data_IF_482335259477
#
_entry.id   IF_482335259477
#
_cell.length_a   1.000
_cell.length_b   1.000
_cell.length_c   1.000
_cell.angle_alpha   90.00
_cell.angle_beta   90.00
_cell.angle_gamma   90.00
#
_symmetry.space_group_name_H-M   'P 1'
#
loop_
_entity.id
_entity.type
_entity.pdbx_description
1 polymer ?
#
# COMPACT_ATOMS: atom_id res chain seq x y z
N UNK A 1 1.18 7.27 -0.90
CA UNK A 1 1.94 7.93 -0.14
C UNK A 1 3.31 7.89 -1.17
N UNK A 2 4.54 8.74 -0.61
CA UNK A 2 5.71 9.10 -1.08
C UNK A 2 5.35 9.45 -3.07
N UNK A 3 4.33 10.24 -3.53
CA UNK A 3 4.39 10.77 -4.75
C UNK A 3 4.74 11.32 -5.36
N UNK A 4 5.16 12.75 -4.62
CA UNK A 4 6.09 13.86 -5.17
C UNK A 4 7.58 13.55 -4.20
N UNK A 5 8.64 13.96 -5.04
CA UNK A 5 9.94 14.27 -4.81
C UNK A 5 9.99 15.45 -4.06
N UNK A 6 10.25 15.70 -2.65
CA UNK A 6 10.90 16.28 -1.86
C UNK A 6 9.73 16.93 -0.99
N UNK A 7 8.91 16.20 -0.70
CA UNK A 7 7.18 16.10 -0.03
C UNK A 7 7.79 14.57 0.61
N UNK A 8 7.45 15.22 2.30
CA UNK A 8 7.40 13.58 3.44
C UNK A 8 5.92 13.68 3.98
N UNK A 9 5.72 12.83 3.36
CA UNK A 9 4.46 12.22 3.76
C UNK A 9 4.96 10.93 5.50
N UNK A 10 3.69 11.60 6.79
CA UNK A 10 3.91 10.79 7.71
C UNK A 10 2.35 10.65 8.03
N UNK A 11 2.28 9.47 7.92
CA UNK A 11 1.02 8.24 8.72
C UNK A 11 1.19 8.18 10.03
N UNK A 12 0.92 7.96 10.94
CA UNK A 12 0.98 7.05 12.19
C UNK A 12 -0.21 7.36 13.15
N UNK A 13 -0.13 6.44 14.14
CA UNK A 13 -0.98 6.30 14.96
C UNK A 13 -2.87 6.28 14.37
N UNK A 14 -2.94 5.11 13.61
CA UNK A 14 -3.76 4.81 13.13
C UNK A 14 -4.79 3.53 13.39
N UNK A 15 -5.70 3.24 14.24
CA UNK A 15 -6.63 2.37 14.15
C UNK A 15 -8.11 2.70 13.47
N UNK A 16 -7.52 1.04 13.10
CA UNK A 16 -9.13 0.80 11.63
C UNK A 16 -10.25 -0.29 12.36
N UNK A 17 -10.84 0.35 12.92
CA UNK A 17 -11.86 -0.80 14.33
C UNK A 17 -13.18 -0.90 13.51
N UNK A 18 -13.49 -2.47 13.39
CA UNK A 18 -14.56 -2.81 13.36
C UNK A 18 -15.52 -2.78 12.11
N UNK A 19 -14.91 -2.59 10.88
CA UNK A 19 -15.58 -2.47 9.40
C UNK A 19 -15.93 -3.45 8.78
N UNK A 20 -17.17 -3.25 7.80
CA UNK A 20 -17.02 -4.41 6.84
C UNK A 20 -16.92 -3.88 5.61
N UNK A 21 -16.16 -4.85 4.85
CA UNK A 21 -15.90 -4.01 3.77
C UNK A 21 -16.50 -4.96 2.66
N UNK A 22 -17.38 -5.34 1.41
CA UNK A 22 -17.87 -6.07 0.34
C UNK A 22 -17.46 -5.20 -1.10
N UNK A 23 -17.74 -6.39 -1.96
CA UNK A 23 -17.56 -6.02 -3.52
C UNK A 23 -16.44 -4.59 -3.40
N UNK A 24 -15.62 -5.16 -3.55
CA UNK A 24 -14.24 -4.02 -3.48
C UNK A 24 -12.87 -4.69 -4.14
N UNK A 25 -12.08 -3.52 -4.22
CA UNK A 25 -11.13 -4.31 -4.59
C UNK A 25 -9.74 -4.51 -3.69
N UNK A 26 -9.88 -3.75 -2.41
CA UNK A 26 -9.20 -4.09 -1.39
C UNK A 26 -9.70 -4.10 -0.31
N UNK A 27 -9.90 -4.77 0.74
CA UNK A 27 -10.63 -4.42 2.53
C UNK A 27 -9.60 -3.51 3.22
N UNK A 28 -8.21 -3.74 3.32
CA UNK A 28 -6.65 -3.24 4.47
C UNK A 28 -5.74 -3.23 3.24
N UNK A 29 -5.60 -1.94 2.94
CA UNK A 29 -4.78 -1.54 1.63
C UNK A 29 -3.78 -0.22 2.34
N UNK A 30 -2.22 -0.58 2.40
CA UNK A 30 -1.51 0.59 2.40
C UNK A 30 -0.91 0.45 1.11
N UNK A 31 -0.39 1.51 0.13
CA UNK A 31 -0.03 1.43 -1.23
C UNK A 31 0.92 3.12 -1.01
N UNK A 32 2.57 2.60 -1.19
CA UNK A 32 3.38 3.89 -1.69
C UNK A 32 3.98 3.21 -3.03
N UNK A 33 4.22 4.58 -3.17
CA UNK A 33 5.42 4.87 -4.52
C UNK A 33 6.69 4.43 -4.47
N UNK A 34 6.71 3.95 -5.33
CA UNK A 34 8.76 3.23 -5.60
C UNK A 34 9.54 4.91 -5.56
N UNK A 35 10.42 5.09 -5.90
CA UNK A 35 11.46 5.71 -6.02
C UNK A 35 11.23 6.67 -7.52
N UNK A 36 11.38 7.72 -7.86
CA UNK A 36 11.52 8.35 -9.15
C UNK A 36 12.21 7.70 -9.98
N UNK A 37 11.73 7.48 -10.83
CA UNK A 37 12.50 6.91 -12.10
C UNK A 37 12.86 8.22 -13.13
N UNK A 38 13.93 8.46 -13.24
CA UNK A 38 14.58 9.84 -13.97
C UNK A 38 14.31 10.24 -15.58
N UNK A 39 13.94 10.81 -15.92
CA UNK A 39 13.94 11.25 -17.20
C UNK A 39 15.05 11.15 -17.86
N UNK A 40 15.38 11.14 -19.10
CA UNK A 40 16.52 10.92 -20.04
C UNK A 40 17.66 12.25 -19.66
N UNK A 41 17.23 13.41 -19.56
CA UNK A 41 18.38 14.21 -19.21
C UNK A 41 18.34 14.32 -17.55
N UNK A 42 18.05 13.24 -17.04
CA UNK A 42 18.11 12.85 -15.48
C UNK A 42 17.87 14.18 -14.07
N UNK A 43 16.64 14.74 -15.04
CA UNK A 43 15.99 15.65 -14.06
C UNK A 43 14.74 14.28 -13.37
N UNK A 44 14.03 14.91 -12.41
CA UNK A 44 12.87 14.06 -11.67
C UNK A 44 11.70 14.10 -11.94
N UNK A 45 10.95 13.48 -12.20
CA UNK A 45 9.58 13.36 -12.96
C UNK A 45 8.92 14.07 -12.07
N UNK A 46 7.65 14.73 -12.20
CA UNK A 46 6.62 15.28 -10.82
C UNK A 46 5.93 14.02 -11.16
N UNK A 47 5.53 13.75 -9.86
CA UNK A 47 3.69 13.48 -9.22
C UNK A 47 3.53 11.72 -9.66
N UNK A 48 5.08 11.28 -9.94
CA UNK A 48 5.55 9.52 -10.34
C UNK A 48 6.06 8.92 -9.31
N UNK A 49 5.88 9.12 -8.11
CA UNK A 49 7.06 8.72 -6.83
C UNK A 49 8.35 9.45 -6.21
N UNK A 50 9.23 8.96 -5.51
CA UNK A 50 10.19 9.41 -4.92
C UNK A 50 10.25 10.41 -3.85
N UNK A 51 9.08 10.75 -2.67
CA UNK A 51 8.86 11.22 -2.39
C UNK A 51 9.20 10.02 -1.17
N UNK A 52 9.14 11.07 0.27
CA UNK A 52 9.96 10.05 1.56
C UNK A 52 8.54 10.13 2.87
N UNK A 53 8.95 9.40 3.73
CA UNK A 53 8.18 9.71 4.78
C UNK A 53 7.76 8.26 4.92
N UNK A 54 7.11 7.77 6.50
CA UNK A 54 6.35 6.69 7.24
C UNK A 54 5.42 6.89 7.45
N UNK A 55 4.80 5.30 7.50
CA UNK A 55 3.85 5.08 7.83
C UNK A 55 4.02 4.06 8.74
N UNK A 56 3.85 4.14 10.43
CA UNK A 56 3.90 3.16 11.31
C UNK A 56 2.51 3.45 12.47
N UNK A 57 2.45 2.58 13.37
CA UNK A 57 1.58 2.49 14.66
C UNK A 57 0.42 2.13 13.55
N UNK A 58 0.29 1.38 12.83
CA UNK A 58 -1.13 1.09 11.92
C UNK A 58 -1.63 -0.25 12.43
N UNK A 59 -3.02 -0.22 12.85
CA UNK A 59 -3.50 -1.20 12.94
C UNK A 59 -5.11 -1.45 12.52
N UNK A 60 -5.20 -2.63 11.99
CA UNK A 60 -6.53 -2.95 11.31
C UNK A 60 -7.04 -4.16 11.70
N UNK A 61 -7.90 -3.97 12.77
CA UNK A 61 -8.56 -5.13 13.83
C UNK A 61 -10.01 -5.41 13.81
N UNK A 62 -10.58 -6.42 13.87
CA UNK A 62 -11.91 -6.90 13.47
C UNK A 62 -12.31 -6.60 11.88
N UNK A 63 -11.94 -6.72 11.16
CA UNK A 63 -12.51 -6.49 9.64
C UNK A 63 -13.46 -7.62 9.09
N UNK A 64 -14.47 -7.25 9.02
CA UNK A 64 -15.37 -8.44 8.09
C UNK A 64 -15.28 -8.36 6.42
N UNK A 65 -15.07 -8.54 5.47
CA UNK A 65 -14.78 -8.66 4.60
C UNK A 65 -15.95 -9.49 3.62
N UNK A 66 -16.19 -9.24 2.44
CA UNK A 66 -17.34 -10.36 1.69
C UNK A 66 -17.02 -10.16 0.16
N UNK A 67 -16.43 -10.72 -0.59
CA UNK A 67 -16.00 -10.84 -1.90
C UNK A 67 -15.74 -9.38 -2.30
N UNK A 68 -14.41 -9.20 -1.43
CA UNK A 68 -13.38 -8.57 -1.86
C UNK A 68 -12.29 -9.05 -2.45
N UNK A 69 -11.40 -8.23 -3.79
CA UNK A 69 -10.70 -8.95 -3.88
C UNK A 69 -9.01 -9.67 -3.40
N UNK A 70 -8.69 -8.45 -2.65
CA UNK A 70 -7.64 -9.16 -1.30
C UNK A 70 -8.47 -8.35 0.17
N UNK A 71 -8.25 -9.06 0.60
CA UNK A 71 -8.62 -8.55 2.31
C UNK A 71 -7.66 -7.62 2.73
N UNK A 72 -6.19 -8.10 2.24
CA UNK A 72 -5.45 -7.31 2.78
C UNK A 72 -4.33 -7.43 1.25
N UNK A 73 -3.77 -5.96 1.21
CA UNK A 73 -2.65 -5.62 0.17
C UNK A 73 -1.89 -4.41 1.03
N UNK A 74 -0.45 -4.85 1.32
CA UNK A 74 0.62 -4.08 0.99
C UNK A 74 1.29 -3.83 -0.27
N UNK A 75 1.71 -2.71 -1.05
CA UNK A 75 2.40 -2.61 -1.89
C UNK A 75 3.55 -0.99 -1.47
N UNK A 76 5.14 -1.60 -2.22
CA UNK A 76 6.08 -0.70 -1.98
C UNK A 76 5.98 -0.07 -3.51
N UNK A 77 5.07 -0.74 -4.54
CA UNK A 77 5.54 -0.38 -5.86
C UNK A 77 4.13 0.07 -6.49
N UNK A 78 3.85 0.90 -5.78
CA UNK A 78 2.40 1.41 -6.58
C UNK A 78 2.61 2.14 -7.55
N UNK A 79 1.93 1.85 -8.56
CA UNK A 79 1.13 2.36 -10.58
C UNK A 79 3.22 2.25 -10.73
N UNK A 80 4.05 1.11 -10.59
CA UNK A 80 5.33 1.33 -11.31
C UNK A 80 5.42 -0.56 -11.54
N UNK A 81 6.51 -0.61 -12.37
CA UNK A 81 7.19 -2.51 -13.04
C UNK A 81 7.59 -2.28 -12.05
N UNK A 82 7.55 -3.99 -11.87
CA UNK A 82 8.92 -4.31 -11.01
C UNK A 82 10.35 -3.74 -11.21
N UNK A 83 10.36 -4.18 -12.79
CA UNK A 83 11.96 -3.43 -12.97
C UNK A 83 12.05 -2.13 -12.56
N UNK A 84 11.44 -0.88 -12.67
CA UNK A 84 11.75 0.18 -12.16
C UNK A 84 11.63 -0.06 -10.41
N UNK A 85 10.71 -0.24 -10.02
CA UNK A 85 11.09 -0.71 -8.33
C UNK A 85 12.36 -1.25 -7.71
N UNK A 86 12.37 -2.38 -8.40
CA UNK A 86 14.25 -2.95 -8.06
C UNK A 86 15.18 -2.22 -8.34
N UNK A 87 15.08 -0.96 -9.26
CA UNK A 87 16.43 -0.25 -9.79
C UNK A 87 15.87 1.17 -8.62
N UNK A 88 14.70 1.74 -8.33
CA UNK A 88 14.46 2.65 -7.73
C UNK A 88 13.55 2.29 -6.74
N UNK A 89 14.13 1.65 -5.68
CA UNK A 89 13.23 1.28 -4.11
C UNK A 89 12.56 2.50 -3.65
N UNK A 90 11.26 2.61 -3.21
CA UNK A 90 10.40 3.45 -2.52
C UNK A 90 11.30 3.77 -1.29
N UNK A 91 10.87 5.40 -1.33
CA UNK A 91 12.05 5.85 0.05
C UNK A 91 11.05 6.24 1.65
N UNK A 92 9.84 5.40 0.93
CA UNK A 92 8.83 5.22 2.57
C UNK A 92 9.12 4.16 3.38
N UNK A 93 9.15 4.27 4.87
CA UNK A 93 9.28 3.61 5.52
C UNK A 93 7.85 3.17 5.91
N UNK A 94 7.46 1.14 5.89
CA UNK A 94 6.78 0.86 6.40
C UNK A 94 6.88 -0.25 7.80
N UNK A 95 6.53 0.49 8.88
CA UNK A 95 6.99 -0.54 10.25
C UNK A 95 5.37 -0.30 10.94
N UNK A 96 5.63 -1.61 12.01
CA UNK A 96 4.49 -1.31 13.22
C UNK A 96 3.09 -1.57 13.00
N UNK A 97 2.72 -2.32 11.60
CA UNK A 97 2.15 -2.38 11.42
C UNK A 97 1.27 -3.63 11.58
N UNK A 98 -0.29 -4.22 12.03
CA UNK A 98 -0.71 -4.97 12.25
C UNK A 98 -2.26 -5.27 12.21
N UNK A 99 -2.36 -6.36 11.41
CA UNK A 99 -3.61 -7.11 11.27
C UNK A 99 -4.00 -7.91 11.56
N UNK A 100 -5.07 -7.84 12.47
CA UNK A 100 -5.75 -8.64 13.28
C UNK A 100 -7.30 -8.78 13.02
N UNK A 101 -7.66 -10.14 13.70
CA UNK A 101 -9.37 -10.21 13.78
C UNK A 101 -10.41 -10.06 12.38
N UNK A 102 -9.40 -10.42 11.39
CA UNK A 102 -10.40 -10.61 10.37
C UNK A 102 -11.34 -12.22 9.71
N UNK A 103 -12.56 -11.69 9.33
CA UNK A 103 -13.20 -12.85 9.10
C UNK A 103 -14.29 -12.31 7.63
N UNK A 104 -14.21 -13.76 6.90
CA UNK A 104 -15.28 -13.31 5.83
C UNK A 104 -14.70 -14.01 4.97
N UNK A 105 -14.64 -13.85 3.45
CA UNK A 105 -14.40 -14.69 2.66
C UNK A 105 -14.31 -13.64 1.12
N UNK A 106 -13.30 -13.55 0.47
CA UNK A 106 -12.84 -13.13 -0.45
C UNK A 106 -13.11 -13.27 -2.14
N UNK A 107 -13.37 -12.40 -3.10
CA UNK A 107 -13.88 -13.07 -4.48
C UNK A 107 -13.04 -13.98 -4.94
N UNK A 108 -13.39 -14.45 -6.04
CA UNK A 108 -12.72 -15.20 -6.59
C UNK A 108 -11.47 -14.78 -7.69
N UNK A 109 -11.38 -13.36 -8.14
CA UNK A 109 -10.30 -12.85 -8.86
C UNK A 109 -9.07 -13.24 -8.54
N UNK A 110 -8.48 -13.85 -7.47
CA UNK A 110 -6.99 -14.33 -7.19
C UNK A 110 -6.99 -15.06 -6.66
N UNK A 111 -8.00 -16.53 -6.47
CA UNK A 111 -8.25 -17.70 -5.39
C UNK A 111 -6.68 -18.07 -6.45
N UNK A 112 -5.87 -18.95 -5.03
CA UNK A 112 -6.36 -19.30 -3.64
C UNK A 112 -5.79 -17.87 -2.60
N UNK A 113 -5.28 -16.35 -3.35
CA UNK A 113 -4.48 -15.79 -2.36
C UNK A 113 -5.72 -15.29 -1.90
N UNK A 114 -5.63 -14.56 -0.76
CA UNK A 114 -6.60 -13.81 -0.10
C UNK A 114 -6.00 -12.48 0.23
N UNK A 115 -4.38 -12.33 -0.10
CA UNK A 115 -4.00 -11.03 0.47
C UNK A 115 -2.38 -11.05 -0.12
N UNK A 116 -1.75 -9.74 -0.36
CA UNK A 116 -0.06 -9.88 -0.65
C UNK A 116 0.17 -9.19 -0.07
N UNK A 117 1.75 -8.61 0.59
CA UNK A 117 2.96 -8.02 0.61
C UNK A 117 3.58 -7.68 -0.08
#
# INVERSE_FOLDING_TARGET
>A
LGQYVGVTDIVEDIYIYNNTLSNASDAARIKVWAGAVPNSDGSLPYGVGGGNGVVRNITYDKMSVSSVDYAIELTSCYMQTTANCNAYPTKMTIQDVVFKNFVGVASKKYDPKVGTL
#
